data_IF_500695059152
#
_entry.id   IF_500695059152
#
_cell.length_a   1.000
_cell.length_b   1.000
_cell.length_c   1.000
_cell.angle_alpha   90.00
_cell.angle_beta   90.00
_cell.angle_gamma   90.00
#
_symmetry.space_group_name_H-M   'P 1'
#
loop_
_entity.id
_entity.type
_entity.pdbx_description
1 polymer ?
#
# COMPACT_ATOMS: atom_id res chain seq x y z
N UNK A 1 73.88 -53.58 -2.81
CA UNK A 1 73.88 -52.52 -1.13
C UNK A 1 72.80 -51.27 -1.35
N UNK A 2 72.41 -51.41 -0.62
CA UNK A 2 71.07 -50.98 -0.25
C UNK A 2 69.74 -50.53 -0.80
N UNK A 3 69.13 -51.63 -0.15
CA UNK A 3 67.18 -52.08 -0.39
C UNK A 3 66.27 -50.64 -0.12
N UNK A 4 65.50 -50.71 -1.34
CA UNK A 4 64.92 -49.86 -1.36
C UNK A 4 63.33 -49.89 -0.98
N UNK A 5 62.82 -49.71 -0.28
CA UNK A 5 61.33 -50.24 0.72
C UNK A 5 60.44 -49.55 -0.35
N UNK A 6 59.60 -50.17 -0.82
CA UNK A 6 58.12 -49.31 -1.10
C UNK A 6 57.18 -49.54 -0.53
N UNK A 7 56.71 -48.17 -0.08
CA UNK A 7 55.36 -47.92 0.79
C UNK A 7 54.31 -47.76 -0.40
N UNK A 8 53.41 -48.99 -0.08
CA UNK A 8 51.83 -48.24 -0.49
C UNK A 8 51.04 -47.48 0.29
N UNK A 9 51.17 -46.21 -0.10
CA UNK A 9 49.94 -45.63 0.37
C UNK A 9 48.55 -46.04 0.21
N UNK A 10 47.45 -46.29 0.87
CA UNK A 10 46.46 -46.34 0.54
C UNK A 10 45.42 -45.26 0.45
N UNK A 11 44.99 -44.91 0.05
CA UNK A 11 43.93 -43.50 -0.17
C UNK A 11 42.54 -44.04 0.01
N UNK A 12 42.32 -43.52 1.29
CA UNK A 12 40.91 -43.61 2.23
C UNK A 12 40.33 -42.36 1.52
N UNK A 13 39.37 -42.90 -0.06
CA UNK A 13 38.21 -41.78 0.14
C UNK A 13 36.91 -41.44 1.32
N UNK A 14 37.18 -40.71 1.75
CA UNK A 14 36.37 -40.48 3.26
C UNK A 14 35.70 -39.46 2.15
N UNK A 15 34.79 -39.86 1.80
CA UNK A 15 33.20 -39.12 1.73
C UNK A 15 32.73 -38.11 2.72
N UNK A 16 33.36 -36.51 2.54
CA UNK A 16 32.93 -35.40 3.58
C UNK A 16 31.21 -35.64 2.97
N UNK A 17 30.41 -36.06 3.93
CA UNK A 17 29.15 -35.29 4.21
C UNK A 17 29.09 -34.20 4.67
N UNK A 18 29.14 -33.12 3.81
CA UNK A 18 29.01 -32.01 3.93
C UNK A 18 27.54 -31.72 4.88
N UNK A 19 27.40 -31.17 6.52
CA UNK A 19 26.62 -30.63 6.81
C UNK A 19 26.29 -29.60 6.50
N UNK A 20 25.34 -29.24 5.81
CA UNK A 20 24.29 -28.11 5.70
C UNK A 20 24.70 -27.77 7.14
N UNK A 21 25.03 -26.36 7.38
CA UNK A 21 24.86 -25.81 8.64
C UNK A 21 23.27 -25.26 8.08
N UNK A 22 22.13 -25.46 8.66
CA UNK A 22 21.21 -24.51 8.70
C UNK A 22 21.18 -23.62 10.02
N UNK A 23 21.69 -22.34 9.04
CA UNK A 23 22.33 -21.52 9.64
C UNK A 23 20.61 -20.55 10.51
N UNK A 24 19.94 -21.55 11.31
CA UNK A 24 19.20 -21.20 11.83
C UNK A 24 19.26 -19.98 13.15
N UNK A 25 19.85 -18.56 12.63
CA UNK A 25 19.58 -17.16 13.06
C UNK A 25 18.91 -17.39 14.56
N UNK A 26 20.04 -17.47 15.58
CA UNK A 26 19.74 -18.17 16.68
C UNK A 26 18.17 -16.73 17.28
N UNK A 27 17.21 -16.79 17.79
CA UNK A 27 16.34 -15.91 18.07
C UNK A 27 16.78 -14.85 19.18
N UNK A 28 17.96 -15.25 19.68
CA UNK A 28 18.34 -14.52 20.60
C UNK A 28 18.94 -13.29 19.88
N UNK A 29 19.52 -13.42 18.53
CA UNK A 29 20.62 -12.16 17.89
C UNK A 29 19.37 -11.29 16.68
N UNK A 30 18.23 -11.64 16.48
CA UNK A 30 17.42 -10.95 16.29
C UNK A 30 17.28 -9.48 16.38
N UNK A 31 17.99 -8.68 15.44
CA UNK A 31 18.03 -7.23 15.49
C UNK A 31 16.33 -6.56 15.34
N UNK A 32 15.79 -7.10 16.16
CA UNK A 32 14.00 -6.24 16.00
C UNK A 32 14.01 -4.92 15.35
N UNK A 33 14.35 -4.43 16.37
CA UNK A 33 14.55 -2.39 16.07
C UNK A 33 16.11 -1.95 15.38
N UNK A 34 15.84 -1.44 13.97
CA UNK A 34 16.24 -1.77 13.03
C UNK A 34 16.91 0.54 12.89
N UNK A 35 16.08 1.40 13.46
CA UNK A 35 16.12 2.33 13.24
C UNK A 35 15.26 3.57 14.58
N UNK A 36 14.96 4.32 14.87
CA UNK A 36 14.33 5.60 15.75
C UNK A 36 14.87 6.69 14.91
N UNK A 37 13.67 7.47 15.03
CA UNK A 37 13.24 9.01 14.68
C UNK A 37 12.44 9.62 15.38
N UNK A 38 12.71 10.89 16.18
CA UNK A 38 11.31 11.41 16.33
C UNK A 38 10.51 10.49 17.50
N UNK A 39 9.64 10.12 17.16
CA UNK A 39 8.31 9.40 17.70
C UNK A 39 8.37 7.46 17.10
N UNK A 40 9.00 7.94 16.02
CA UNK A 40 8.72 6.55 15.14
C UNK A 40 9.84 5.66 15.68
N UNK A 41 9.79 4.34 15.81
CA UNK A 41 10.52 3.27 15.88
C UNK A 41 10.21 2.26 14.47
N UNK A 42 11.45 2.54 13.91
CA UNK A 42 11.37 1.01 12.45
C UNK A 42 11.46 0.25 13.34
N UNK A 43 10.21 -1.28 12.58
CA UNK A 43 10.79 -2.48 13.54
C UNK A 43 11.05 -3.29 12.64
N UNK A 44 11.71 -4.75 12.63
CA UNK A 44 11.73 -5.72 11.81
C UNK A 44 10.83 -6.90 12.26
N UNK A 45 10.62 -7.48 11.63
CA UNK A 45 9.87 -8.66 11.77
C UNK A 45 10.05 -9.91 11.10
N UNK A 46 10.28 -10.99 11.91
CA UNK A 46 10.25 -12.74 11.15
C UNK A 46 9.03 -12.70 10.45
N UNK A 47 9.21 -13.69 9.03
CA UNK A 47 7.87 -13.71 8.36
C UNK A 47 8.07 -15.52 8.63
N UNK A 48 7.41 -16.00 10.16
CA UNK A 48 7.28 -17.25 10.32
C UNK A 48 6.45 -18.03 9.07
N UNK A 49 6.90 -18.80 9.38
CA UNK A 49 5.92 -20.19 8.39
C UNK A 49 6.34 -19.82 6.70
N UNK A 50 7.00 -18.73 6.49
CA UNK A 50 7.76 -18.82 5.02
C UNK A 50 8.53 -19.94 4.14
N UNK A 51 9.32 -20.65 5.09
CA UNK A 51 9.98 -21.67 4.40
C UNK A 51 9.17 -22.61 4.00
N UNK A 52 8.56 -23.00 4.93
CA UNK A 52 7.05 -23.98 4.93
C UNK A 52 6.14 -24.06 2.97
N UNK A 53 6.10 -22.73 2.69
CA UNK A 53 5.83 -22.37 1.55
C UNK A 53 6.41 -23.25 -0.03
N UNK A 54 5.77 -23.86 -0.87
CA UNK A 54 6.14 -24.37 -1.67
C UNK A 54 6.77 -23.31 -2.81
N UNK A 55 8.11 -23.80 -3.73
CA UNK A 55 8.87 -22.67 -4.51
C UNK A 55 7.47 -22.28 -5.11
N UNK A 56 6.46 -23.02 -5.48
CA UNK A 56 5.43 -22.23 -6.58
C UNK A 56 4.92 -20.72 -5.68
N UNK A 57 4.32 -21.05 -4.45
CA UNK A 57 3.46 -20.07 -3.77
C UNK A 57 5.11 -18.96 -3.40
N UNK A 58 6.29 -19.53 -3.04
CA UNK A 58 7.22 -18.63 -2.74
C UNK A 58 7.34 -17.56 -4.02
N UNK A 59 7.19 -18.14 -5.41
CA UNK A 59 7.71 -17.02 -6.73
C UNK A 59 6.07 -15.85 -6.95
N UNK A 60 5.01 -16.63 -6.46
CA UNK A 60 3.53 -16.35 -6.19
C UNK A 60 3.72 -15.02 -5.16
N UNK A 61 4.00 -15.42 -3.97
CA UNK A 61 4.50 -14.23 -2.80
C UNK A 61 5.65 -12.89 -3.61
N UNK A 62 6.41 -13.07 -4.20
CA UNK A 62 7.43 -12.82 -4.96
C UNK A 62 6.93 -11.74 -6.00
N UNK A 63 6.06 -11.87 -7.22
CA UNK A 63 5.45 -11.55 -8.23
C UNK A 63 4.51 -10.12 -7.26
N UNK A 64 3.91 -10.71 -6.69
CA UNK A 64 2.67 -9.34 -6.41
C UNK A 64 3.11 -8.95 -5.54
N UNK A 65 4.50 -8.98 -4.52
CA UNK A 65 4.77 -7.79 -3.17
C UNK A 65 5.53 -6.98 -4.64
N UNK A 66 6.52 -7.47 -5.71
CA UNK A 66 6.78 -6.85 -6.81
C UNK A 66 5.59 -5.70 -7.74
N UNK A 67 4.40 -6.23 -7.69
CA UNK A 67 3.19 -5.51 -8.32
C UNK A 67 2.62 -4.29 -6.95
N UNK A 68 2.84 -4.81 -5.20
CA UNK A 68 2.63 -3.87 -4.41
C UNK A 68 3.86 -3.03 -4.83
N UNK A 69 4.89 -3.12 -4.59
CA UNK A 69 5.95 -2.32 -4.72
C UNK A 69 5.76 -1.42 -5.67
N UNK A 70 5.20 -1.80 -7.09
CA UNK A 70 4.83 -0.89 -8.24
C UNK A 70 3.97 0.89 -7.75
N UNK A 71 3.20 0.39 -6.98
CA UNK A 71 2.56 1.25 -6.90
C UNK A 71 2.25 2.30 -5.55
N UNK A 72 3.83 2.50 -5.22
CA UNK A 72 4.40 3.00 -3.75
C UNK A 72 3.96 4.80 -4.13
N UNK A 73 4.74 5.31 -5.70
CA UNK A 73 4.19 6.61 -6.16
C UNK A 73 3.14 6.87 -5.91
N UNK A 74 2.01 6.01 -6.76
CA UNK A 74 0.29 6.32 -6.70
C UNK A 74 -0.01 7.03 -5.36
N UNK A 75 0.19 6.62 -4.08
CA UNK A 75 -0.16 6.96 -3.01
C UNK A 75 0.36 8.27 -2.59
N UNK A 76 1.77 8.76 -2.74
CA UNK A 76 2.39 10.19 -3.10
C UNK A 76 1.66 11.20 -3.20
N UNK A 77 1.12 10.72 -4.76
CA UNK A 77 0.97 11.55 -5.09
C UNK A 77 -0.89 12.27 -5.29
N UNK A 78 -1.63 10.35 -4.86
CA UNK A 78 -2.87 11.06 -4.32
C UNK A 78 -3.39 11.86 -2.83
N UNK A 79 -1.99 11.65 -1.44
CA UNK A 79 -1.56 12.59 -0.86
C UNK A 79 -1.72 14.04 -0.93
N UNK A 80 -1.12 13.94 -1.77
CA UNK A 80 -0.97 15.59 -1.95
C UNK A 80 0.14 15.30 -3.67
N UNK A 81 -0.30 16.48 -4.71
CA UNK A 81 0.42 16.92 -5.98
C UNK A 81 1.71 16.84 -5.97
N UNK A 82 2.58 17.54 -4.93
CA UNK A 82 4.04 17.87 -4.67
C UNK A 82 4.98 16.63 -3.62
N UNK A 83 4.12 16.23 -3.22
CA UNK A 83 5.05 15.04 -2.59
C UNK A 83 6.00 14.66 -3.50
N UNK A 84 5.66 13.97 -4.37
CA UNK A 84 7.08 12.95 -5.14
C UNK A 84 7.88 14.37 -5.83
N UNK A 85 7.63 15.37 -6.40
CA UNK A 85 8.57 16.50 -6.50
C UNK A 85 9.53 16.61 -5.57
N UNK A 86 9.20 16.67 -4.12
CA UNK A 86 9.47 17.01 -2.41
C UNK A 86 10.19 15.98 -2.19
N UNK A 87 9.81 14.82 -2.34
CA UNK A 87 10.53 13.23 -2.10
C UNK A 87 11.56 13.48 -2.52
N UNK A 88 11.61 13.34 -4.46
CA UNK A 88 13.09 13.55 -5.04
C UNK A 88 14.16 13.90 -4.87
N UNK A 89 13.35 15.53 -4.44
CA UNK A 89 14.12 16.82 -4.14
C UNK A 89 15.27 16.66 -2.53
N UNK A 90 14.07 15.90 -1.61
CA UNK A 90 15.10 15.84 0.06
C UNK A 90 15.79 14.48 -0.90
N UNK A 91 15.35 13.18 -1.64
CA UNK A 91 16.88 12.37 -1.87
C UNK A 91 18.01 12.79 -1.98
N UNK A 92 17.44 13.99 -3.01
CA UNK A 92 18.66 13.93 -4.10
C UNK A 92 19.92 14.83 -3.32
N UNK A 93 19.15 15.95 -2.45
CA UNK A 93 20.42 16.17 -1.65
C UNK A 93 20.70 15.41 -0.83
N UNK A 94 20.05 14.47 0.14
CA UNK A 94 20.35 13.52 1.09
C UNK A 94 21.42 12.43 0.42
N UNK A 95 21.33 12.11 -1.01
CA UNK A 95 22.53 11.18 -1.23
C UNK A 95 23.89 11.93 -2.13
N UNK A 96 23.73 13.42 -1.92
CA UNK A 96 24.61 14.06 -2.79
C UNK A 96 25.12 15.04 -1.55
N UNK A 97 24.71 15.09 -0.27
CA UNK A 97 25.87 15.45 0.89
C UNK A 97 26.84 14.92 1.40
N UNK A 98 28.16 16.16 1.40
CA UNK A 98 29.49 15.91 1.72
C UNK A 98 29.88 16.35 2.98
N UNK A 99 29.03 16.78 3.67
CA UNK A 99 29.25 18.09 4.92
C UNK A 99 29.39 16.85 6.30
N UNK A 100 28.98 17.46 7.01
CA UNK A 100 29.11 16.93 8.50
C UNK A 100 28.10 16.08 8.44
N UNK A 101 27.44 14.69 8.94
CA UNK A 101 26.66 14.00 8.81
C UNK A 101 25.79 14.18 10.58
N UNK A 102 27.06 14.85 11.38
CA UNK A 102 26.57 14.73 13.02
C UNK A 102 26.29 16.46 12.78
N UNK A 103 26.32 17.61 11.94
CA UNK A 103 25.86 18.35 11.86
C UNK A 103 24.56 18.49 12.20
N UNK A 104 23.71 19.52 13.56
CA UNK A 104 22.53 19.08 14.04
C UNK A 104 21.45 19.67 12.99
N UNK A 105 22.19 20.48 12.17
CA UNK A 105 20.74 20.78 10.79
C UNK A 105 20.67 19.88 9.97
N UNK A 106 21.93 19.09 9.51
CA UNK A 106 21.47 17.89 8.34
C UNK A 106 20.96 16.75 9.50
N UNK A 107 21.29 16.99 10.62
CA UNK A 107 20.08 16.00 11.45
C UNK A 107 18.79 16.29 11.35
N UNK A 108 18.11 17.39 11.59
CA UNK A 108 17.09 17.70 11.64
C UNK A 108 16.37 17.76 9.74
N UNK A 109 17.39 17.87 8.72
CA UNK A 109 17.26 17.36 7.71
C UNK A 109 16.59 15.76 7.26
N UNK A 110 17.41 15.66 7.46
CA UNK A 110 17.34 13.93 7.49
C UNK A 110 16.27 12.84 8.64
N UNK A 111 15.85 13.85 9.57
CA UNK A 111 14.74 13.42 10.31
C UNK A 111 13.66 13.92 9.69
N UNK A 112 13.19 15.10 8.61
CA UNK A 112 11.88 15.62 7.99
C UNK A 112 12.17 14.35 6.87
N UNK A 113 13.21 14.15 6.31
CA UNK A 113 13.11 13.25 4.98
C UNK A 113 12.91 11.62 5.36
N UNK A 114 12.87 11.31 6.53
CA UNK A 114 12.88 10.40 7.24
C UNK A 114 11.03 10.02 7.78
N UNK A 115 10.76 11.34 8.13
CA UNK A 115 8.88 11.25 8.07
C UNK A 115 8.19 11.69 6.47
N UNK A 116 8.99 12.26 5.69
CA UNK A 116 8.21 11.80 4.36
C UNK A 116 8.40 10.99 3.73
N UNK A 117 9.33 9.50 3.78
CA UNK A 117 9.30 8.35 3.34
C UNK A 117 8.46 7.51 4.33
N UNK A 118 8.05 7.69 5.96
CA UNK A 118 7.13 6.97 6.40
C UNK A 118 5.68 7.37 6.37
N UNK A 119 5.87 8.30 6.38
CA UNK A 119 4.08 8.39 6.22
C UNK A 119 3.77 8.81 4.79
N UNK A 120 4.45 8.27 3.46
CA UNK A 120 4.33 8.94 2.20
C UNK A 120 3.62 9.97 1.74
N UNK A 121 4.33 10.99 2.53
CA UNK A 121 4.45 11.90 2.14
C UNK A 121 4.85 13.35 3.32
N UNK A 122 4.59 14.83 2.96
CA UNK A 122 4.68 15.90 3.69
C UNK A 122 3.84 15.53 4.98
N UNK A 123 2.26 14.99 4.91
CA UNK A 123 1.54 15.30 6.05
C UNK A 123 1.66 13.97 7.05
N UNK A 124 1.02 13.69 7.94
CA UNK A 124 1.33 12.89 9.06
C UNK A 124 0.22 12.26 8.57
N UNK A 125 0.41 10.47 8.43
CA UNK A 125 -0.42 9.44 8.40
C UNK A 125 -2.08 9.28 9.23
N UNK A 126 -1.70 9.59 10.15
CA UNK A 126 -3.08 9.60 10.81
C UNK A 126 -3.91 10.88 11.00
N UNK A 127 -3.22 12.23 11.48
CA UNK A 127 -4.09 13.27 11.79
C UNK A 127 -3.80 13.86 10.81
N UNK A 128 -3.55 13.70 9.58
CA UNK A 128 -3.31 14.30 8.05
C UNK A 128 -2.96 15.73 8.18
N UNK A 129 -2.34 16.28 9.17
CA UNK A 129 -1.33 16.95 9.66
C UNK A 129 -0.41 17.41 8.73
N UNK A 130 -0.01 18.71 8.09
CA UNK A 130 1.26 18.95 7.87
C UNK A 130 2.77 18.91 8.69
N UNK A 131 3.20 17.73 8.37
CA UNK A 131 5.36 18.40 9.30
C UNK A 131 5.68 19.67 9.08
N UNK A 132 6.06 20.29 10.09
CA UNK A 132 6.96 21.05 10.47
C UNK A 132 7.99 20.90 10.40
N UNK A 133 9.23 21.21 9.01
CA UNK A 133 10.74 21.12 9.32
C UNK A 133 11.45 21.66 10.22
N UNK A 134 12.02 20.76 10.89
CA UNK A 134 13.22 21.34 11.85
C UNK A 134 14.22 21.66 11.88
N UNK A 135 14.40 22.59 10.23
CA UNK A 135 15.84 23.23 9.88
C UNK A 135 14.62 24.46 9.26
N UNK A 136 15.70 25.62 8.42
CA UNK A 136 15.41 26.93 8.00
C UNK A 136 15.53 26.68 6.26
N UNK A 137 14.40 27.55 5.79
CA UNK A 137 14.51 27.62 4.22
C UNK A 137 15.90 27.85 3.76
N UNK A 138 16.28 28.83 4.64
CA UNK A 138 17.95 29.51 4.19
C UNK A 138 18.92 28.45 4.02
N UNK A 139 18.95 27.05 5.05
CA UNK A 139 19.86 25.91 5.25
C UNK A 139 19.49 25.07 4.17
N UNK A 140 17.81 25.00 3.74
CA UNK A 140 17.53 24.37 2.22
C UNK A 140 17.98 24.84 1.35
N UNK A 141 18.19 25.83 1.24
CA UNK A 141 18.61 26.85 -0.15
C UNK A 141 19.99 26.03 -0.29
N UNK A 142 20.74 26.31 0.67
CA UNK A 142 22.31 26.51 1.19
C UNK A 142 22.82 24.48 0.42
N UNK A 143 21.89 23.98 0.90
CA UNK A 143 21.82 22.27 0.65
C UNK A 143 21.47 21.55 -0.47
N UNK A 144 20.28 22.79 -1.23
CA UNK A 144 19.83 22.51 -3.06
C UNK A 144 21.33 23.17 -3.52
N UNK A 145 21.50 24.46 -3.37
CA UNK A 145 22.50 25.04 -4.03
C UNK A 145 24.06 24.31 -4.23
N UNK A 146 24.36 23.44 -3.14
CA UNK A 146 25.32 22.69 -3.11
C UNK A 146 24.94 20.84 -3.57
N UNK A 147 23.87 20.65 -4.30
CA UNK A 147 23.61 19.45 -4.95
C UNK A 147 23.44 19.68 -6.28
N UNK A 148 24.09 18.78 -7.51
CA UNK A 148 24.55 19.13 -8.56
C UNK A 148 23.33 18.98 -9.36
N UNK A 149 22.62 17.90 -9.59
CA UNK A 149 21.33 17.32 -10.01
C UNK A 149 20.36 18.66 -9.88
N UNK A 150 20.38 19.56 -8.78
CA UNK A 150 19.31 20.93 -8.72
C UNK A 150 19.76 21.95 -9.43
N UNK A 151 20.85 21.67 -10.07
CA UNK A 151 21.06 22.69 -11.03
C UNK A 151 20.31 23.41 -11.87
N UNK A 152 19.75 24.83 -12.21
CA UNK A 152 19.04 24.48 -13.34
C UNK A 152 17.48 24.33 -12.88
N UNK A 153 17.10 24.15 -11.98
CA UNK A 153 15.62 23.50 -11.41
C UNK A 153 14.54 24.82 -10.09
N UNK A 154 15.29 25.88 -10.43
CA UNK A 154 15.01 27.02 -9.33
C UNK A 154 13.51 27.14 -9.48
N UNK A 155 12.75 26.69 -10.93
CA UNK A 155 11.51 26.54 -10.72
C UNK A 155 10.85 25.90 -9.94
N UNK A 156 11.38 24.55 -10.26
CA UNK A 156 10.83 23.80 -9.11
C UNK A 156 10.99 23.93 -7.26
N UNK A 157 11.84 24.17 -7.34
CA UNK A 157 12.50 24.58 -5.92
C UNK A 157 11.67 26.15 -5.39
N UNK A 158 11.53 26.95 -6.37
CA UNK A 158 10.20 27.78 -6.08
C UNK A 158 8.83 27.32 -5.77
N UNK A 159 8.37 26.11 -6.73
CA UNK A 159 7.17 25.70 -6.11
C UNK A 159 6.91 24.57 -4.96
N UNK A 160 8.35 24.25 -4.44
CA UNK A 160 8.02 22.87 -3.42
C UNK A 160 8.43 23.68 -2.28
N UNK A 161 8.99 24.89 -2.22
CA UNK A 161 9.58 25.56 -0.71
C UNK A 161 8.71 26.23 0.20
N UNK A 162 7.32 27.06 -0.14
CA UNK A 162 5.90 27.03 0.03
C UNK A 162 5.44 26.04 0.88
N UNK A 163 5.64 24.83 -0.04
CA UNK A 163 4.54 23.61 0.43
C UNK A 163 5.35 23.17 1.65
N UNK A 164 6.64 22.72 1.82
CA UNK A 164 7.14 23.31 2.83
C UNK A 164 7.20 23.52 4.33
N UNK A 165 7.81 25.30 3.70
CA UNK A 165 8.35 26.02 4.75
C UNK A 165 6.44 26.62 5.75
N UNK A 166 6.02 27.00 4.44
CA UNK A 166 4.22 27.93 5.33
C UNK A 166 3.69 26.97 6.01
N UNK A 167 3.42 26.79 7.14
CA UNK A 167 2.55 26.02 7.70
C UNK A 167 1.12 26.84 7.50
N UNK A 168 0.54 27.68 6.85
CA UNK A 168 -0.58 27.95 6.60
C UNK A 168 -1.14 26.92 5.40
N UNK A 169 -0.08 26.91 4.10
CA UNK A 169 -0.16 26.26 2.81
C UNK A 169 -0.75 24.96 3.27
N UNK A 170 -1.75 24.40 2.41
CA UNK A 170 -1.85 22.59 2.43
C UNK A 170 -1.48 21.97 4.02
N UNK A 171 -2.28 22.47 5.00
CA UNK A 171 -2.47 22.01 6.11
C UNK A 171 -2.63 21.04 6.33
N UNK A 172 -3.55 20.46 5.67
CA UNK A 172 -4.40 18.74 6.13
C UNK A 172 -4.67 18.42 4.76
N UNK A 173 -4.12 16.85 4.77
CA UNK A 173 -4.70 16.08 3.11
C UNK A 173 -5.80 16.09 3.31
N UNK A 174 -6.79 15.36 4.39
CA UNK A 174 -8.33 15.75 4.40
C UNK A 174 -8.38 16.35 5.32
N UNK A 175 -8.92 17.71 5.04
CA UNK A 175 -9.50 18.42 6.40
C UNK A 175 -11.47 18.16 6.01
N UNK A 176 -11.95 17.93 7.13
CA UNK A 176 -13.12 17.86 7.44
C UNK A 176 -13.58 18.79 8.43
N UNK A 177 -13.11 19.70 8.60
CA UNK A 177 -13.77 20.95 9.59
C UNK A 177 -14.81 21.19 8.94
N UNK A 178 -15.98 21.68 10.03
CA UNK A 178 -17.25 22.72 9.66
C UNK A 178 -17.61 23.97 9.24
N UNK A 179 -17.77 23.67 8.40
CA UNK A 179 -18.16 25.11 8.00
C UNK A 179 -16.79 25.83 6.75
N UNK A 180 -16.29 24.76 6.36
CA UNK A 180 -15.52 25.12 4.95
C UNK A 180 -15.95 23.99 3.96
N UNK A 181 -15.13 24.69 2.39
CA UNK A 181 -15.43 23.55 1.56
C UNK A 181 -14.38 22.68 2.04
N UNK A 182 -14.66 21.57 1.75
CA UNK A 182 -13.60 20.28 2.35
C UNK A 182 -12.56 20.05 1.12
N UNK A 183 -13.39 20.26 -0.28
CA UNK A 183 -12.41 19.66 -1.39
C UNK A 183 -11.10 20.69 -1.74
N UNK A 184 -11.77 22.15 -1.17
CA UNK A 184 -10.82 23.03 -1.97
C UNK A 184 -10.16 23.08 -0.71
N UNK A 185 -9.70 22.98 0.95
CA UNK A 185 -9.48 22.75 2.15
C UNK A 185 -8.13 21.89 1.97
N UNK A 186 -8.32 21.00 1.60
CA UNK A 186 -7.74 19.52 2.13
C UNK A 186 -6.45 19.57 0.63
N UNK A 187 -5.84 19.31 1.27
CA UNK A 187 -4.02 18.73 0.11
C UNK A 187 -4.21 17.97 -0.66
N UNK A 188 -5.33 16.78 -0.73
CA UNK A 188 -5.11 15.98 -1.55
C UNK A 188 -5.54 15.92 -3.37
N UNK A 189 -5.28 15.21 -3.60
CA UNK A 189 -4.85 15.22 -5.10
C UNK A 189 -5.87 14.63 -6.15
N UNK A 190 -7.38 14.48 -5.41
CA UNK A 190 -8.53 13.76 -5.78
C UNK A 190 -9.65 14.73 -6.63
N UNK A 191 -9.07 16.01 -6.30
CA UNK A 191 -9.97 17.28 -6.96
C UNK A 191 -9.19 18.04 -7.49
N UNK A 192 -9.65 18.74 -8.57
CA UNK A 192 -8.74 19.94 -9.39
C UNK A 192 -9.37 21.05 -10.21
N UNK A 193 -9.75 21.70 -9.57
CA UNK A 193 -10.53 22.94 -10.11
C UNK A 193 -12.29 22.54 -9.59
N UNK A 194 -12.37 21.89 -8.82
CA UNK A 194 -13.56 21.29 -8.43
C UNK A 194 -13.88 21.70 -6.86
N UNK A 195 -14.95 22.27 -6.70
CA UNK A 195 -15.70 22.47 -5.17
C UNK A 195 -16.39 21.45 -4.45
N UNK A 196 -16.50 21.72 -3.22
CA UNK A 196 -16.90 20.63 -2.17
C UNK A 196 -18.71 20.26 -3.34
N UNK A 197 -19.11 21.51 -3.43
CA UNK A 197 -20.64 21.15 -3.73
C UNK A 197 -20.94 20.75 -5.14
N UNK A 198 -19.70 21.02 -6.56
CA UNK A 198 -19.65 20.77 -7.57
C UNK A 198 -19.47 19.18 -7.83
N UNK A 199 -18.48 18.76 -6.69
CA UNK A 199 -18.02 17.35 -6.62
C UNK A 199 -19.41 16.48 -6.53
N UNK A 200 -20.14 16.94 -5.13
CA UNK A 200 -21.37 16.21 -4.54
C UNK A 200 -22.60 16.03 -5.77
N UNK A 201 -22.41 17.36 -6.36
CA UNK A 201 -23.64 17.29 -7.24
C UNK A 201 -23.34 16.74 -8.77
N UNK A 202 -22.10 16.37 -9.03
CA UNK A 202 -21.40 15.66 -9.97
C UNK A 202 -21.85 14.11 -9.75
N UNK A 203 -21.61 13.43 -8.74
CA UNK A 203 -21.63 12.04 -8.16
C UNK A 203 -23.32 11.93 -7.55
N UNK A 204 -23.41 12.73 -7.28
CA UNK A 204 -25.37 12.50 -6.79
C UNK A 204 -25.65 12.08 -8.43
N UNK A 205 -25.75 12.97 -9.61
CA UNK A 205 -25.97 12.76 -10.56
C UNK A 205 -25.78 11.65 -11.32
N UNK A 206 -24.97 10.87 -11.19
CA UNK A 206 -24.52 9.33 -11.31
C UNK A 206 -25.41 8.14 -10.68
N UNK A 207 -25.95 8.78 -9.67
CA UNK A 207 -26.48 8.01 -9.02
C UNK A 207 -27.90 7.05 -9.87
N UNK A 208 -28.19 5.93 -9.75
CA UNK A 208 -29.12 5.53 -10.43
C UNK A 208 -30.00 4.62 -9.20
N UNK A 209 -30.98 5.15 -8.55
CA UNK A 209 -31.89 4.15 -7.22
C UNK A 209 -32.22 3.30 -7.40
N UNK A 210 -32.54 2.58 -9.51
CA UNK A 210 -33.22 1.67 -9.28
C UNK A 210 -31.97 0.14 -9.96
N UNK A 211 -31.34 0.81 -9.73
CA UNK A 211 -29.62 -0.44 -9.90
C UNK A 211 -29.75 -0.76 -8.34
N UNK A 212 -29.77 -2.53 -8.45
CA UNK A 212 -29.21 -2.74 -6.97
C UNK A 212 -28.20 -3.46 -6.98
N UNK A 213 -27.36 -3.08 -8.11
CA UNK A 213 -25.89 -3.82 -8.01
C UNK A 213 -25.01 -2.31 -8.24
N UNK A 214 -24.89 -0.90 -7.79
CA UNK A 214 -24.34 0.09 -8.45
C UNK A 214 -22.98 -0.17 -7.82
N UNK A 215 -21.70 0.41 -8.68
CA UNK A 215 -20.61 0.30 -8.89
C UNK A 215 -20.09 1.84 -7.44
N UNK A 216 -19.33 1.78 -7.22
CA UNK A 216 -18.26 2.83 -6.14
C UNK A 216 -17.64 3.75 -7.31
N UNK A 217 -19.01 4.78 -7.97
CA UNK A 217 -18.37 5.98 -8.57
C UNK A 217 -17.43 6.88 -8.43
N UNK A 218 -16.43 7.00 -8.77
CA UNK A 218 -15.08 8.01 -8.22
C UNK A 218 -14.01 7.05 -7.80
N UNK A 219 -14.12 6.16 -7.12
CA UNK A 219 -13.46 5.58 -6.59
C UNK A 219 -11.96 5.10 -7.72
N UNK A 220 -11.49 4.83 -8.52
CA UNK A 220 -10.09 5.06 -9.49
C UNK A 220 -9.97 6.13 -10.34
N UNK A 221 -10.66 7.46 -9.89
CA UNK A 221 -10.22 8.43 -10.68
C UNK A 221 -10.24 9.95 -9.91
N UNK A 222 -9.43 10.60 -10.56
CA UNK A 222 -9.70 11.93 -10.29
C UNK A 222 -10.89 12.89 -10.96
N UNK A 223 -11.41 14.09 -10.17
CA UNK A 223 -12.61 14.91 -10.63
C UNK A 223 -12.01 15.85 -10.81
N UNK A 224 -11.76 16.51 -12.33
CA UNK A 224 -11.48 17.86 -12.83
C UNK A 224 -12.21 18.91 -13.10
N UNK A 225 -11.89 19.56 -13.37
CA UNK A 225 -12.59 20.75 -13.74
C UNK A 225 -11.57 21.85 -14.69
N UNK A 226 -12.39 21.20 -16.12
CA UNK A 226 -11.38 22.26 -17.51
C UNK A 226 -12.50 23.10 -18.54
N UNK A 227 -11.98 24.46 -18.86
CA UNK A 227 -13.29 25.18 -19.43
C UNK A 227 -14.42 25.18 -19.16
N UNK A 228 -14.82 25.00 -17.65
CA UNK A 228 -16.28 25.11 -17.17
C UNK A 228 -17.16 23.74 -17.29
N UNK A 229 -16.41 22.54 -17.72
CA UNK A 229 -16.91 20.69 -17.63
C UNK A 229 -16.53 20.46 -16.61
N UNK A 230 -16.66 19.77 -16.25
CA UNK A 230 -16.39 18.39 -14.56
C UNK A 230 -15.98 16.85 -15.23
N UNK A 231 -15.14 16.51 -15.23
CA UNK A 231 -15.43 14.90 -15.88
C UNK A 231 -14.60 14.06 -14.89
N UNK A 232 -14.01 12.88 -14.95
CA UNK A 232 -13.33 12.07 -14.44
C UNK A 232 -12.06 11.83 -15.16
N UNK A 233 -11.02 11.83 -14.73
CA UNK A 233 -10.02 11.17 -15.14
C UNK A 233 -9.83 10.08 -14.40
N UNK A 234 -9.66 8.85 -15.30
CA UNK A 234 -9.73 7.58 -14.66
C UNK A 234 -8.76 6.82 -14.53
N UNK A 235 -7.97 6.64 -13.25
CA UNK A 235 -6.97 5.52 -13.07
C UNK A 235 -6.74 4.16 -13.73
N UNK A 236 -6.39 4.16 -15.18
CA UNK A 236 -5.95 3.08 -15.70
C UNK A 236 -4.50 3.09 -16.55
N UNK A 237 -4.27 1.98 -17.25
CA UNK A 237 -3.57 1.81 -18.40
C UNK A 237 -3.79 3.31 -19.40
N UNK A 238 -2.94 3.40 -20.00
CA UNK A 238 -3.13 5.04 -20.82
C UNK A 238 -3.75 6.36 -20.21
N UNK A 239 -3.38 6.06 -18.39
CA UNK A 239 -4.11 7.52 -17.69
C UNK A 239 -3.11 7.71 -17.08
N UNK A 240 -3.46 8.66 -15.87
CA UNK A 240 -2.56 9.73 -15.12
C UNK A 240 -1.07 8.49 -14.57
N UNK A 241 -1.63 7.36 -14.25
CA UNK A 241 -0.90 6.17 -13.21
C UNK A 241 -0.25 5.16 -14.22
N UNK A 242 -0.51 5.54 -15.80
CA UNK A 242 0.12 4.48 -16.58
C UNK A 242 1.54 4.17 -16.48
N UNK A 243 2.48 5.12 -16.18
CA UNK A 243 3.82 4.15 -15.84
C UNK A 243 3.86 3.16 -14.54
N UNK A 244 2.94 3.38 -13.51
CA UNK A 244 2.96 2.73 -12.59
C UNK A 244 2.24 1.30 -12.69
N UNK A 245 0.79 1.67 -13.30
CA UNK A 245 0.10 0.28 -13.92
C UNK A 245 0.50 -1.01 -14.69
N UNK A 246 1.09 0.03 -15.44
CA UNK A 246 2.08 -1.03 -16.51
C UNK A 246 2.86 -1.77 -15.80
N UNK A 247 3.74 -1.67 -14.86
CA UNK A 247 4.44 -2.12 -14.01
C UNK A 247 3.55 -3.03 -13.01
N UNK A 248 2.69 -2.88 -12.61
CA UNK A 248 1.68 -3.66 -11.67
C UNK A 248 1.34 -4.57 -12.40
N UNK A 249 0.70 -4.29 -13.80
CA UNK A 249 -0.31 -5.33 -14.40
C UNK A 249 1.13 -6.72 -14.73
N UNK A 250 1.79 -6.06 -15.42
CA UNK A 250 3.06 -6.20 -15.63
C UNK A 250 3.69 -7.67 -14.85
N UNK A 251 3.44 -7.34 -13.71
CA UNK A 251 4.14 -8.45 -12.28
C UNK A 251 2.71 -9.42 -11.95
N UNK A 252 1.45 -8.75 -11.84
CA UNK A 252 0.20 -9.13 -11.87
C UNK A 252 0.19 -11.12 -13.07
N UNK A 253 0.36 -10.12 -13.93
CA UNK A 253 0.83 -11.34 -14.99
C UNK A 253 1.44 -12.56 -14.78
N UNK A 254 2.69 -12.09 -14.50
CA UNK A 254 3.69 -13.32 -13.52
C UNK A 254 3.06 -13.67 -13.07
N UNK A 255 2.60 -13.48 -11.92
CA UNK A 255 2.10 -13.87 -10.57
C UNK A 255 0.18 -14.85 -10.98
N UNK A 256 -0.13 -14.61 -12.21
CA UNK A 256 -1.02 -15.18 -12.69
C UNK A 256 -0.86 -17.17 -13.67
N UNK A 257 0.65 -16.98 -13.75
CA UNK A 257 1.37 -18.27 -14.20
C UNK A 257 1.94 -19.07 -13.08
N UNK A 258 1.59 -18.47 -11.94
CA UNK A 258 2.24 -19.16 -10.39
C UNK A 258 1.21 -19.11 -9.66
N UNK A 259 -0.03 -18.77 -10.19
CA UNK A 259 -1.18 -18.91 -9.21
C UNK A 259 -1.29 -20.39 -8.78
N UNK A 260 -1.88 -20.66 -7.67
CA UNK A 260 -2.12 -21.90 -6.88
C UNK A 260 -3.26 -22.63 -7.32
N UNK A 261 -4.28 -22.05 -7.83
CA UNK A 261 -5.26 -22.57 -8.67
C UNK A 261 -6.19 -22.13 -9.78
N UNK A 262 -6.98 -22.82 -10.28
CA UNK A 262 -7.54 -21.78 -11.14
C UNK A 262 -8.52 -20.30 -10.71
N UNK A 263 -8.82 -20.55 -9.78
CA UNK A 263 -9.72 -19.36 -9.67
C UNK A 263 -9.16 -18.55 -9.05
N UNK A 264 -8.08 -18.33 -8.12
CA UNK A 264 -6.79 -17.52 -7.60
C UNK A 264 -5.94 -16.81 -9.29
N UNK A 265 -6.35 -17.58 -10.39
CA UNK A 265 -5.67 -16.93 -11.62
C UNK A 265 -6.82 -16.36 -12.27
N UNK A 266 -8.08 -16.75 -12.34
CA UNK A 266 -9.22 -16.20 -12.35
C UNK A 266 -9.43 -14.46 -11.88
N UNK A 267 -8.98 -14.68 -10.68
CA UNK A 267 -8.68 -13.15 -9.42
C UNK A 267 -7.86 -12.16 -10.13
N UNK A 268 -6.80 -12.69 -10.08
CA UNK A 268 -5.53 -12.01 -10.18
C UNK A 268 -5.81 -11.53 -12.16
N UNK A 269 -6.42 -11.84 -12.65
CA UNK A 269 -6.88 -12.04 -14.25
C UNK A 269 -7.94 -10.74 -14.33
N UNK A 270 -8.85 -11.03 -13.67
CA UNK A 270 -9.34 -10.00 -12.99
C UNK A 270 -9.72 -8.76 -12.53
N UNK A 271 -8.52 -8.37 -12.11
CA UNK A 271 -7.90 -7.24 -11.46
C UNK A 271 -6.85 -7.48 -12.57
N UNK A 272 -5.89 -7.34 -13.51
CA UNK A 272 -5.72 -7.01 -14.27
C UNK A 272 -6.13 -6.54 -15.75
N UNK A 273 -7.39 -7.08 -15.88
CA UNK A 273 -8.71 -6.21 -16.71
C UNK A 273 -8.83 -4.98 -16.47
N UNK A 274 -9.42 -4.97 -14.94
CA UNK A 274 -9.56 -3.65 -13.97
C UNK A 274 -8.73 -3.15 -14.28
N UNK A 275 -7.34 -3.32 -14.12
CA UNK A 275 -6.15 -1.64 -14.40
C UNK A 275 -6.12 -1.56 -16.07
N UNK A 276 -6.30 -2.61 -16.42
CA UNK A 276 -6.54 -1.95 -18.09
C UNK A 276 -7.85 -0.79 -18.68
N UNK A 277 -9.01 -1.49 -18.12
CA UNK A 277 -9.78 -0.76 -18.60
C UNK A 277 -10.64 0.34 -17.48
N UNK A 278 -9.31 0.53 -16.75
CA UNK A 278 -10.31 1.25 -15.79
C UNK A 278 -12.24 1.13 -15.40
N UNK A 279 -12.57 0.04 -15.76
CA UNK A 279 -14.16 -0.23 -15.30
C UNK A 279 -14.35 -0.82 -14.07
N UNK A 280 -15.31 -0.16 -13.25
CA UNK A 280 -15.20 -0.29 -11.80
C UNK A 280 -16.05 -1.74 -11.84
N UNK A 281 -16.83 -2.13 -13.11
CA UNK A 281 -17.51 -3.42 -12.83
C UNK A 281 -16.76 -4.64 -13.00
N UNK A 282 -15.48 -4.25 -13.80
CA UNK A 282 -14.27 -5.61 -13.54
C UNK A 282 -13.62 -5.34 -12.52
N UNK A 283 -14.02 -4.13 -11.27
CA UNK A 283 -13.26 -4.06 -9.84
C UNK A 283 -14.32 -4.98 -8.67
N UNK A 284 -15.45 -4.61 -9.15
CA UNK A 284 -16.86 -5.85 -8.43
C UNK A 284 -16.58 -7.24 -8.79
N UNK A 285 -16.32 -7.58 -10.56
CA UNK A 285 -15.93 -9.02 -10.39
C UNK A 285 -14.38 -9.48 -9.82
N UNK A 286 -13.46 -8.70 -9.92
CA UNK A 286 -12.53 -9.23 -9.26
C UNK A 286 -12.86 -9.42 -7.48
N UNK A 287 -13.23 -8.58 -6.97
CA UNK A 287 -14.60 -8.37 -5.83
C UNK A 287 -14.49 -10.18 -5.09
N UNK A 288 -15.48 -10.33 -6.28
CA UNK A 288 -16.50 -11.16 -6.30
C UNK A 288 -15.29 -13.23 -6.16
N UNK A 289 -14.75 -12.84 -7.40
CA UNK A 289 -14.00 -14.04 -7.81
C UNK A 289 -12.74 -13.95 -6.54
N UNK A 290 -12.32 -13.25 -5.52
CA UNK A 290 -11.26 -13.24 -4.52
C UNK A 290 -11.97 -13.45 -3.46
N UNK A 291 -13.34 -12.70 -3.32
CA UNK A 291 -14.03 -13.64 -2.21
C UNK A 291 -14.18 -15.48 -2.07
N UNK A 292 -14.35 -15.80 -3.50
CA UNK A 292 -14.66 -17.13 -3.79
C UNK A 292 -13.87 -17.84 -3.83
N UNK A 293 -12.09 -17.56 -4.14
CA UNK A 293 -10.82 -18.15 -3.69
C UNK A 293 -10.41 -18.30 -2.21
N UNK A 294 -11.80 -19.00 -1.77
CA UNK A 294 -11.18 -19.79 0.02
C UNK A 294 -10.12 -20.21 0.18
N UNK A 295 -9.33 -21.22 -0.55
CA UNK A 295 -8.48 -22.51 -0.86
C UNK A 295 -7.05 -21.90 -1.00
N UNK A 296 -7.04 -21.09 -1.96
CA UNK A 296 -5.20 -20.73 -1.58
C UNK A 296 -4.92 -20.52 -0.23
N UNK A 297 -3.70 -20.46 -0.62
CA UNK A 297 -2.51 -20.29 1.08
C UNK A 297 -2.30 -18.85 1.10
N UNK A 298 -1.21 -18.36 -0.37
CA UNK A 298 -1.32 -17.15 -0.33
C UNK A 298 -2.73 -16.30 -0.66
N UNK A 299 -2.46 -15.08 -0.14
CA UNK A 299 -3.55 -14.42 -0.79
C UNK A 299 -2.96 -12.77 -1.05
N UNK A 300 -3.77 -12.10 -1.41
CA UNK A 300 -3.47 -10.50 -1.46
C UNK A 300 -4.80 -9.87 -1.77
N UNK A 301 -4.48 -8.26 -1.60
CA UNK A 301 -5.53 -6.96 -1.92
C UNK A 301 -4.16 -6.44 -3.14
N UNK A 302 -4.98 -5.14 -3.79
CA UNK A 302 -4.31 -4.31 -4.41
C UNK A 302 -5.17 -4.04 -5.17
N UNK A 303 -5.23 -2.51 -5.27
CA UNK A 303 -5.97 -1.23 -6.11
C UNK A 303 -6.25 0.06 -5.16
N UNK A 304 -7.46 0.22 -5.81
CA UNK A 304 -7.73 1.91 -5.48
C UNK A 304 -8.97 0.83 -4.53
N UNK A 305 -8.67 1.83 -3.03
CA UNK A 305 -10.02 0.28 -1.86
C UNK A 305 -10.43 1.38 -1.19
N UNK A 306 -9.64 2.10 -0.03
CA UNK A 306 -9.92 2.86 0.63
C UNK A 306 -9.97 4.35 0.52
N UNK A 307 -11.44 4.79 1.11
CA UNK A 307 -11.81 6.23 0.96
C UNK A 307 -11.65 7.25 1.91
N UNK A 308 -10.78 6.96 3.07
CA UNK A 308 -10.79 7.68 4.46
C UNK A 308 -10.13 9.03 3.72
N UNK A 309 -8.92 8.73 3.38
CA UNK A 309 -8.16 10.10 1.97
C UNK A 309 -8.85 11.25 1.61
N UNK A 310 -10.18 10.76 1.03
CA UNK A 310 -11.38 11.34 0.41
C UNK A 310 -12.22 11.98 1.66
N UNK A 311 -12.06 13.47 1.69
CA UNK A 311 -13.04 14.29 2.47
C UNK A 311 -14.44 13.71 2.26
N UNK A 312 -14.62 13.30 1.08
CA UNK A 312 -16.20 13.14 0.79
C UNK A 312 -16.54 11.71 0.38
N UNK A 313 -15.85 10.76 0.83
CA UNK A 313 -15.50 9.58 0.73
C UNK A 313 -15.67 8.57 -1.14
N UNK A 314 -15.25 9.73 -2.12
CA UNK A 314 -15.80 8.97 -3.15
C UNK A 314 -14.38 8.32 -3.68
N UNK A 315 -12.92 8.51 -3.31
CA UNK A 315 -12.19 8.36 -4.40
C UNK A 315 -11.38 7.73 -3.50
N UNK A 316 -10.89 6.54 -3.99
CA UNK A 316 -9.83 5.07 -3.28
C UNK A 316 -8.39 5.60 -3.25
N UNK A 317 -7.35 5.31 -1.87
CA UNK A 317 -6.45 5.22 -1.61
C UNK A 317 -5.98 3.96 -2.61
N UNK A 318 -4.64 4.52 -3.30
CA UNK A 318 -4.26 2.82 -3.79
C UNK A 318 -3.47 2.24 -2.75
N UNK A 319 -3.81 0.89 -2.43
CA UNK A 319 -2.87 -0.04 -1.99
C UNK A 319 -2.89 -1.10 -2.19
N UNK A 320 -2.08 -1.66 -1.35
CA UNK A 320 -1.66 -3.62 -1.31
C UNK A 320 -1.37 -4.09 -0.29
N UNK A 321 -1.71 -5.41 -0.15
CA UNK A 321 -1.16 -6.20 1.08
C UNK A 321 -1.16 -7.78 0.51
N UNK A 322 0.05 -8.65 0.95
CA UNK A 322 0.19 -9.77 0.23
C UNK A 322 0.41 -10.30 1.79
N UNK A 323 0.03 -11.61 1.50
CA UNK A 323 0.05 -12.08 3.02
C UNK A 323 -0.08 -13.93 2.38
N UNK A 324 -0.07 -14.92 3.59
CA UNK A 324 -0.29 -16.05 3.27
C UNK A 324 -0.64 -16.19 5.02
N UNK A 325 -1.81 -17.46 4.65
CA UNK A 325 -2.64 -18.23 5.91
C UNK A 325 -1.35 -18.92 6.74
N UNK A 326 -1.38 -18.52 8.18
CA UNK A 326 -1.37 -19.10 9.13
C UNK A 326 -1.83 -20.45 9.35
N UNK A 327 -1.64 -21.36 9.16
CA UNK A 327 -2.78 -22.59 9.01
C UNK A 327 -3.06 -23.22 10.21
N UNK A 328 -2.32 -23.02 11.50
CA UNK A 328 -2.73 -23.54 12.58
C UNK A 328 -3.78 -22.82 13.26
N UNK A 329 -3.14 -21.56 13.68
CA UNK A 329 -3.96 -19.91 13.79
C UNK A 329 -5.32 -20.01 13.26
N UNK A 330 -5.68 -20.03 12.04
CA UNK A 330 -6.19 -20.21 11.18
C UNK A 330 -7.87 -21.56 11.32
N UNK A 331 -7.25 -22.76 12.14
CA UNK A 331 -7.82 -23.84 12.61
C UNK A 331 -8.56 -23.20 13.63
N UNK A 332 -7.82 -22.22 14.67
CA UNK A 332 -8.60 -21.83 15.97
C UNK A 332 -9.61 -21.01 15.38
N UNK A 333 -10.03 -19.80 14.79
CA UNK A 333 -10.52 -18.88 14.40
C UNK A 333 -11.35 -19.55 13.63
N UNK A 334 -11.87 -20.68 12.85
CA UNK A 334 -12.99 -21.51 11.97
C UNK A 334 -14.13 -21.64 13.30
N UNK A 335 -13.86 -21.90 14.71
CA UNK A 335 -14.80 -21.47 15.68
C UNK A 335 -15.35 -20.74 15.51
N UNK A 336 -14.94 -19.19 15.38
CA UNK A 336 -15.69 -18.04 15.47
C UNK A 336 -16.46 -18.23 13.77
N UNK A 337 -15.83 -18.14 12.74
CA UNK A 337 -16.74 -18.36 11.48
C UNK A 337 -18.17 -19.20 11.43
N UNK A 338 -17.56 -20.48 12.28
CA UNK A 338 -19.08 -21.30 12.35
C UNK A 338 -20.11 -21.00 13.59
N UNK A 339 -19.47 -20.27 14.19
CA UNK A 339 -20.50 -19.43 14.67
C UNK A 339 -20.99 -17.96 14.86
N UNK A 340 -21.01 -17.95 13.77
CA UNK A 340 -21.43 -16.30 13.17
C UNK A 340 -22.78 -15.78 13.57
N UNK A 341 -23.60 -16.78 12.92
CA UNK A 341 -24.91 -16.22 13.20
C UNK A 341 -24.94 -16.70 14.65
N UNK A 342 -24.69 -17.52 15.70
CA UNK A 342 -24.96 -16.95 17.03
C UNK A 342 -24.69 -15.70 17.94
N UNK A 343 -23.33 -15.05 17.15
CA UNK A 343 -23.26 -13.57 17.25
C UNK A 343 -24.11 -12.73 16.84
N UNK A 344 -24.59 -12.70 15.70
CA UNK A 344 -25.29 -11.92 15.09
C UNK A 344 -26.49 -11.88 16.27
N UNK A 345 -26.96 -12.78 16.24
CA UNK A 345 -28.73 -12.91 16.86
C UNK A 345 -28.38 -12.43 18.61
N UNK A 346 -27.72 -13.43 18.91
CA UNK A 346 -27.16 -12.76 20.16
C UNK A 346 -26.15 -11.20 20.41
N UNK A 347 -26.12 -10.09 19.20
CA UNK A 347 -25.36 -9.17 19.37
C UNK A 347 -26.46 -8.28 19.94
N UNK A 348 -25.88 -6.98 20.41
CA UNK A 348 -26.97 -6.03 21.50
C UNK A 348 -27.60 -4.99 20.32
N UNK A 349 -28.01 -5.30 19.16
CA UNK A 349 -28.43 -4.83 17.98
C UNK A 349 -29.46 -4.97 17.89
N UNK A 350 -30.59 -4.18 17.74
CA UNK A 350 -32.31 -4.05 17.78
C UNK A 350 -32.08 -4.99 16.05
N UNK A 351 -33.35 -6.09 16.64
CA UNK A 351 -33.68 -7.08 15.93
C UNK A 351 -34.06 -6.52 14.39
N UNK A 352 -34.42 -5.11 13.94
CA UNK A 352 -35.09 -5.19 12.65
C UNK A 352 -33.79 -4.33 12.06
N UNK A 353 -32.12 -4.60 12.36
CA UNK A 353 -30.94 -4.15 11.94
C UNK A 353 -30.38 -5.51 11.94
N UNK A 354 -30.69 -6.81 12.81
CA UNK A 354 -29.65 -7.82 12.53
C UNK A 354 -30.32 -8.75 11.03
N UNK A 355 -29.41 -9.75 11.07
CA UNK A 355 -29.22 -10.37 9.67
C UNK A 355 -30.06 -11.65 9.95
N UNK A 356 -31.05 -12.19 8.84
CA UNK A 356 -31.89 -13.39 8.81
C UNK A 356 -30.52 -14.43 8.44
N UNK A 357 -29.81 -14.23 8.10
CA UNK A 357 -29.00 -15.22 7.34
C UNK A 357 -27.62 -14.93 7.06
N UNK A 358 -26.64 -14.87 8.15
CA UNK A 358 -24.94 -14.65 8.06
C UNK A 358 -24.62 -15.28 6.92
N UNK A 359 -24.27 -14.59 6.09
CA UNK A 359 -23.04 -15.57 4.62
C UNK A 359 -21.83 -14.81 4.70
N UNK A 360 -20.81 -16.03 4.20
CA UNK A 360 -19.50 -15.63 3.69
C UNK A 360 -18.64 -14.96 4.91
N UNK A 361 -18.41 -15.23 6.17
CA UNK A 361 -17.65 -14.71 7.00
C UNK A 361 -16.52 -15.80 7.07
N UNK A 362 -15.28 -15.80 6.71
CA UNK A 362 -14.19 -16.28 6.93
C UNK A 362 -13.42 -15.66 8.28
N UNK A 363 -13.00 -16.09 8.82
CA UNK A 363 -11.47 -15.75 10.16
C UNK A 363 -10.69 -16.18 9.53
N UNK A 364 -9.26 -15.50 8.98
CA UNK A 364 -8.41 -16.33 8.69
C UNK A 364 -6.97 -15.48 9.33
N UNK A 365 -5.92 -16.10 9.90
CA UNK A 365 -4.98 -15.85 10.66
C UNK A 365 -3.92 -15.52 9.54
N UNK A 366 -3.57 -14.23 8.91
CA UNK A 366 -2.55 -14.06 7.85
C UNK A 366 -1.46 -13.89 8.75
N UNK A 367 -0.38 -13.87 7.91
CA UNK A 367 1.14 -13.43 7.85
C UNK A 367 1.51 -12.61 6.75
N UNK A 368 1.55 -11.38 7.05
CA UNK A 368 2.04 -10.58 5.98
C UNK A 368 3.16 -10.65 5.44
N UNK A 369 3.47 -10.46 4.19
CA UNK A 369 4.63 -10.64 3.48
C UNK A 369 5.10 -9.38 2.80
N UNK A 370 4.28 -8.21 2.34
CA UNK A 370 4.42 -7.40 2.01
C UNK A 370 2.99 -6.06 2.09
N UNK A 371 2.97 -5.07 2.10
CA UNK A 371 2.38 -4.09 2.01
C UNK A 371 2.89 -2.87 1.32
N UNK A 372 1.90 -1.95 0.97
CA UNK A 372 2.21 -1.35 -0.19
C UNK A 372 0.69 0.21 -0.16
N UNK A 373 1.53 1.28 -0.45
CA UNK A 373 0.40 2.34 -0.68
C UNK A 373 -0.06 2.75 0.56
N UNK A 374 -1.45 3.03 0.72
CA UNK A 374 -2.33 3.32 2.35
C UNK A 374 -1.97 1.84 3.27
N UNK A 375 -1.63 0.95 3.23
CA UNK A 375 -1.24 0.10 4.12
C UNK A 375 -0.04 0.61 4.77
N UNK A 376 0.71 1.04 4.45
CA UNK A 376 2.22 1.52 4.88
C UNK A 376 1.70 2.09 5.03
N UNK A 377 2.51 3.36 6.25
CA UNK A 377 3.17 2.57 7.57
C UNK A 377 2.08 2.05 8.18
N UNK A 378 0.78 2.86 8.82
CA UNK A 378 -0.28 2.06 9.13
C UNK A 378 -0.71 0.72 9.10
N UNK A 379 0.06 -0.28 9.28
CA UNK A 379 -0.23 -1.55 8.98
C UNK A 379 -1.66 -2.16 9.61
N UNK A 380 -2.82 -2.18 8.22
CA UNK A 380 -3.84 -3.24 9.30
C UNK A 380 -3.80 -4.61 9.95
N UNK A 381 -4.49 -3.90 11.33
CA UNK A 381 -4.81 -5.19 12.13
C UNK A 381 -5.61 -6.39 11.83
N UNK A 382 -6.75 -5.85 10.51
CA UNK A 382 -7.52 -6.70 10.12
C UNK A 382 -8.22 -6.56 8.64
N UNK A 383 -8.46 -7.17 7.90
CA UNK A 383 -8.66 -6.83 6.67
C UNK A 383 -10.66 -7.25 7.00
N UNK A 384 -10.81 -6.47 6.15
CA UNK A 384 -12.76 -6.82 5.77
C UNK A 384 -13.15 -5.93 4.57
N UNK A 385 -12.94 -6.95 3.87
CA UNK A 385 -13.18 -6.31 2.09
C UNK A 385 -13.78 -7.25 2.00
N UNK A 386 -14.65 -6.80 0.29
CA UNK A 386 -14.85 -5.73 -0.39
C UNK A 386 -15.65 -4.85 0.47
N UNK A 387 -15.61 -3.44 0.16
CA UNK A 387 -16.18 -1.98 0.43
C UNK A 387 -17.67 -1.84 0.00
N UNK A 388 -18.12 -2.61 -1.22
CA UNK A 388 -19.13 -2.46 -1.37
C UNK A 388 -20.20 -3.36 -1.24
N UNK A 389 -21.03 -2.46 -0.49
CA UNK A 389 -22.12 -3.15 -0.02
C UNK A 389 -23.30 -4.01 -0.67
N UNK A 390 -23.41 -4.15 -1.88
CA UNK A 390 -24.12 -5.08 -2.63
C UNK A 390 -23.06 -6.12 -2.40
N UNK A 391 -22.12 -6.27 -2.70
CA UNK A 391 -21.21 -7.33 -2.60
C UNK A 391 -21.25 -8.66 -1.63
N UNK A 392 -20.89 -7.51 -0.17
CA UNK A 392 -21.10 -7.77 1.52
C UNK A 392 -21.75 -8.62 1.31
N UNK A 393 -23.48 -7.80 0.74
CA UNK A 393 -24.75 -8.61 0.95
C UNK A 393 -24.84 -9.66 -0.01
N UNK A 394 -24.36 -9.67 -0.78
CA UNK A 394 -24.60 -10.85 -1.55
C UNK A 394 -23.80 -12.17 -1.80
N UNK A 395 -22.33 -11.31 -1.59
CA UNK A 395 -21.35 -12.72 -1.50
C UNK A 395 -20.30 -12.75 -0.32
N UNK A 396 -20.52 -11.58 0.88
CA UNK A 396 -20.51 -11.90 1.86
C UNK A 396 -18.69 -10.77 1.76
N UNK A 397 -18.07 -11.06 2.89
CA UNK A 397 -16.80 -10.72 2.73
C UNK A 397 -15.80 -11.41 3.61
N UNK A 398 -14.23 -11.45 3.57
CA UNK A 398 -13.15 -12.12 3.37
C UNK A 398 -12.08 -10.99 4.39
#
# INVERSE_FOLDING_TARGET
>A
MKKGVLICAALLLTAGCGRQNDDKMDVQDFKWQIDRFDDVKVLRYQVPDFDSLSLRQKKLVYYLSQAALCGRDILYDQKFALNLPIRKTLEEIYLSYGGDNNDPRFKAFEKYLKKVWFANGIHHHYSNDKFVPGFTESYFDSLAASTPSLNGKEELLALIKPAIFDPELYRSTCDQSDGIDMVTSSANNYYDGVTQKEAEEYYASLVDSTDPRPVMAGLNSRLVKRDGKIYEEVWRLDGTYSPAIEKITYWLEKAATVAENPAQKATIEALVSYYKSGDLKEFDRYSILWLEDGDSQVDFVNGFIESYGDPLGYKGSWEANVNFKNIEATKRTEVLSRNAQWFEDNSPVDSAYKKEEVKGVSAKVITVAQLGGDAYPATPIGINLPNSDWIRRDHGSK
#
